data_IF_020230017539
#
_entry.id   IF_020230017539
#
_cell.length_a   1.000
_cell.length_b   1.000
_cell.length_c   1.000
_cell.angle_alpha   90.00
_cell.angle_beta   90.00
_cell.angle_gamma   90.00
#
_symmetry.space_group_name_H-M   'P 1'
#
loop_
_entity.id
_entity.type
_entity.pdbx_description
1 polymer ?
#
# COMPACT_ATOMS: atom_id res chain seq x y z
N UNK A 1 -67.20 -34.31 27.07
CA UNK A 1 -67.15 -33.38 27.26
C UNK A 1 -66.66 -32.70 28.78
N UNK A 2 -65.45 -32.01 28.36
CA UNK A 2 -64.48 -30.83 27.26
C UNK A 2 -63.39 -30.97 27.90
N UNK A 3 -62.90 -30.04 26.54
CA UNK A 3 -61.63 -30.02 25.72
C UNK A 3 -60.76 -29.04 26.35
N UNK A 4 -59.50 -29.44 26.64
CA UNK A 4 -58.47 -28.34 26.66
C UNK A 4 -58.02 -26.88 27.10
N UNK A 5 -56.81 -26.27 27.21
CA UNK A 5 -55.43 -26.61 26.59
C UNK A 5 -54.27 -26.05 27.77
N UNK A 6 -53.46 -26.73 27.26
CA UNK A 6 -51.56 -26.69 26.92
C UNK A 6 -51.68 -25.68 27.26
N UNK A 7 -50.20 -25.66 28.26
CA UNK A 7 -49.41 -24.67 28.55
C UNK A 7 -47.82 -25.61 28.55
N UNK A 8 -47.67 -25.62 27.61
CA UNK A 8 -45.82 -26.33 26.94
C UNK A 8 -45.37 -25.23 26.81
N UNK A 9 -44.84 -24.33 27.82
CA UNK A 9 -44.06 -23.61 27.40
C UNK A 9 -42.84 -23.96 26.98
N UNK A 10 -42.64 -23.74 25.40
CA UNK A 10 -41.24 -24.11 24.83
C UNK A 10 -40.22 -22.87 25.08
N UNK A 11 -39.41 -23.30 26.71
CA UNK A 11 -37.96 -22.52 26.67
C UNK A 11 -37.44 -22.77 25.09
N UNK A 12 -37.67 -21.98 24.34
CA UNK A 12 -36.92 -21.35 23.28
C UNK A 12 -35.41 -21.03 24.42
N UNK A 13 -34.32 -21.59 24.58
CA UNK A 13 -33.39 -21.45 24.29
C UNK A 13 -32.67 -20.91 23.11
N UNK A 14 -32.99 -19.75 22.81
CA UNK A 14 -31.63 -19.22 21.55
C UNK A 14 -30.90 -18.59 22.11
N UNK A 15 -30.03 -20.13 21.47
CA UNK A 15 -28.72 -20.31 22.13
C UNK A 15 -28.80 -19.17 20.69
N UNK A 16 -28.06 -17.59 21.49
CA UNK A 16 -27.35 -16.82 20.89
C UNK A 16 -25.97 -17.29 20.71
N UNK A 17 -25.87 -18.37 20.06
CA UNK A 17 -24.00 -18.69 19.35
C UNK A 17 -23.55 -16.88 18.91
N UNK A 18 -23.44 -16.15 20.12
CA UNK A 18 -22.34 -15.08 19.37
C UNK A 18 -21.32 -16.06 19.00
N UNK A 19 -20.90 -15.65 17.92
CA UNK A 19 -19.55 -16.56 17.17
C UNK A 19 -18.87 -14.41 17.60
N UNK A 20 -18.15 -14.74 18.43
CA UNK A 20 -17.74 -13.83 18.76
C UNK A 20 -16.28 -13.81 18.27
N UNK A 21 -15.22 -13.37 17.40
CA UNK A 21 -13.89 -12.88 16.85
C UNK A 21 -13.41 -12.85 18.22
N UNK A 22 -12.03 -13.75 17.75
CA UNK A 22 -11.39 -13.70 19.01
C UNK A 22 -9.87 -13.39 18.77
N UNK A 23 -9.60 -11.84 18.99
CA UNK A 23 -8.34 -11.56 18.96
C UNK A 23 -7.05 -11.90 20.22
N UNK A 24 -6.60 -13.03 19.82
CA UNK A 24 -5.20 -13.12 20.50
C UNK A 24 -3.79 -12.35 20.16
N UNK A 25 -3.05 -12.17 21.15
CA UNK A 25 -1.81 -11.14 21.09
C UNK A 25 -0.77 -12.71 21.21
N UNK A 26 -0.17 -12.32 19.90
CA UNK A 26 0.92 -13.31 20.14
C UNK A 26 2.21 -12.99 20.52
N UNK A 27 2.72 -13.75 21.62
CA UNK A 27 3.74 -13.57 22.35
C UNK A 27 5.09 -13.21 21.73
N UNK A 28 5.38 -14.38 21.17
CA UNK A 28 6.79 -14.93 20.24
C UNK A 28 6.92 -14.21 19.02
N UNK A 29 5.98 -13.54 18.91
CA UNK A 29 5.80 -12.02 17.51
C UNK A 29 5.82 -10.74 17.44
N UNK A 30 5.67 -10.58 19.42
CA UNK A 30 5.36 -9.36 19.89
C UNK A 30 7.00 -8.79 20.57
N UNK A 31 7.11 -7.07 20.68
CA UNK A 31 8.19 -7.05 21.28
C UNK A 31 7.86 -5.26 22.16
N UNK A 32 7.85 -5.38 23.24
CA UNK A 32 7.68 -3.98 24.25
C UNK A 32 8.94 -4.00 25.21
N UNK A 33 8.92 -2.85 25.42
CA UNK A 33 9.92 -2.33 26.02
C UNK A 33 9.50 -2.38 27.09
N UNK A 34 10.91 -1.95 28.10
CA UNK A 34 11.96 -1.64 27.76
C UNK A 34 13.38 -2.96 27.57
N UNK A 35 14.24 -2.14 26.55
CA UNK A 35 15.21 -2.87 26.12
C UNK A 35 16.55 -2.90 26.81
N UNK A 36 16.93 -4.24 26.72
CA UNK A 36 18.05 -3.92 27.86
C UNK A 36 19.32 -4.12 26.87
N UNK A 37 19.77 -2.61 27.03
CA UNK A 37 20.89 -1.80 26.12
C UNK A 37 22.36 -2.54 26.19
N UNK A 38 22.17 -3.41 27.40
CA UNK A 38 23.71 -3.99 27.62
C UNK A 38 23.94 -5.38 27.32
N UNK A 39 22.52 -5.61 26.98
CA UNK A 39 21.85 -7.35 26.50
C UNK A 39 21.88 -7.18 25.04
N UNK A 40 22.49 -7.37 24.11
CA UNK A 40 22.29 -7.61 22.58
C UNK A 40 21.05 -8.94 22.24
N UNK A 41 20.76 -9.38 22.68
CA UNK A 41 19.62 -10.51 22.83
C UNK A 41 18.13 -10.22 23.11
N UNK A 42 17.52 -9.92 21.93
CA UNK A 42 15.82 -10.24 21.73
C UNK A 42 15.82 -11.44 22.00
N UNK A 43 14.56 -12.08 22.78
CA UNK A 43 13.75 -13.17 22.50
C UNK A 43 12.80 -13.17 21.13
N UNK A 44 13.13 -14.39 20.39
CA UNK A 44 12.09 -14.33 19.49
C UNK A 44 12.77 -13.47 18.22
N UNK A 45 13.67 -12.42 18.49
CA UNK A 45 14.32 -12.28 17.39
C UNK A 45 15.24 -11.91 17.37
N UNK A 46 15.79 -11.69 16.02
CA UNK A 46 17.21 -11.63 15.68
C UNK A 46 18.10 -10.22 15.21
N UNK A 47 18.57 -9.33 15.29
CA UNK A 47 18.93 -8.53 15.11
C UNK A 47 19.90 -8.43 13.72
N UNK A 48 20.57 -7.57 12.82
CA UNK A 48 20.96 -7.65 11.93
C UNK A 48 21.36 -6.37 11.65
N UNK A 49 22.49 -6.17 11.03
CA UNK A 49 23.47 -5.03 10.23
C UNK A 49 23.76 -4.22 11.74
N UNK A 50 23.19 -2.45 11.26
CA UNK A 50 23.80 -1.71 12.36
C UNK A 50 22.59 -1.88 13.61
N UNK A 51 21.42 -2.23 13.48
CA UNK A 51 20.53 -2.32 14.58
C UNK A 51 21.05 -3.07 15.64
N UNK A 52 20.36 -2.47 16.72
CA UNK A 52 20.90 -2.13 18.24
C UNK A 52 19.60 -1.96 19.30
N UNK A 53 19.66 -2.50 20.53
CA UNK A 53 18.94 -1.94 21.48
C UNK A 53 19.33 -1.00 22.03
N UNK A 54 18.46 0.21 21.98
CA UNK A 54 18.62 1.44 22.99
C UNK A 54 17.76 1.48 24.19
N UNK A 55 17.71 2.23 25.08
CA UNK A 55 16.83 2.23 26.67
C UNK A 55 15.28 1.70 26.14
N UNK A 56 14.92 2.76 25.54
CA UNK A 56 13.20 2.74 24.69
C UNK A 56 12.88 2.45 22.90
N UNK A 57 14.13 2.16 22.67
CA UNK A 57 13.46 1.23 21.50
C UNK A 57 14.53 0.68 20.97
N UNK A 58 14.12 -0.16 19.62
CA UNK A 58 15.53 -1.04 18.52
C UNK A 58 15.78 0.17 17.36
N UNK A 59 16.88 0.86 17.31
CA UNK A 59 17.74 1.16 16.53
C UNK A 59 18.10 0.44 15.56
N UNK A 60 17.51 0.44 14.13
CA UNK A 60 17.93 -0.10 13.19
C UNK A 60 19.11 0.53 12.26
N UNK A 61 18.95 1.97 12.34
CA UNK A 61 19.99 2.97 11.90
C UNK A 61 20.06 3.98 12.38
N UNK A 62 21.40 4.51 12.82
CA UNK A 62 21.53 6.14 13.04
C UNK A 62 21.75 6.71 11.93
N UNK A 63 21.47 8.07 12.28
CA UNK A 63 21.87 9.61 11.46
C UNK A 63 22.99 9.49 11.44
N UNK A 64 23.42 8.55 10.18
CA UNK A 64 24.92 8.41 9.86
C UNK A 64 24.63 7.92 8.36
N UNK A 65 25.88 8.17 7.43
CA UNK A 65 25.26 7.86 6.04
C UNK A 65 25.95 6.02 5.60
N UNK A 66 24.89 5.65 4.99
CA UNK A 66 25.43 4.15 4.79
C UNK A 66 25.16 3.16 5.58
N UNK A 67 24.01 3.49 6.24
CA UNK A 67 24.02 2.54 7.54
C UNK A 67 22.61 1.55 6.87
N UNK A 68 22.49 0.25 7.26
CA UNK A 68 21.66 -0.95 7.26
C UNK A 68 21.51 -1.70 8.50
N UNK A 69 20.05 -1.88 9.17
CA UNK A 69 20.25 -2.47 9.52
C UNK A 69 18.53 -3.06 9.78
N UNK A 70 17.87 -4.13 10.51
CA UNK A 70 17.02 -5.10 10.74
C UNK A 70 16.96 -5.67 11.75
N UNK A 71 15.81 -6.05 12.10
CA UNK A 71 15.27 -6.92 13.05
C UNK A 71 14.19 -8.27 12.22
N UNK A 72 14.16 -9.15 12.35
CA UNK A 72 13.36 -10.10 12.31
C UNK A 72 12.86 -11.30 13.18
N UNK A 73 11.84 -11.52 13.37
CA UNK A 73 11.22 -12.82 14.13
C UNK A 73 11.78 -14.07 13.75
N UNK A 74 12.11 -14.83 14.45
CA UNK A 74 12.45 -16.26 14.11
C UNK A 74 11.36 -17.29 13.71
N UNK A 75 10.41 -16.78 14.55
CA UNK A 75 8.94 -17.84 14.32
C UNK A 75 8.22 -17.85 12.72
N UNK A 76 7.71 -18.36 11.65
CA UNK A 76 7.09 -18.08 10.99
C UNK A 76 5.45 -18.10 11.31
N UNK A 77 4.69 -16.70 11.15
CA UNK A 77 3.54 -16.65 11.43
C UNK A 77 2.83 -17.29 10.42
N UNK A 78 1.70 -18.15 11.25
CA UNK A 78 1.13 -19.56 10.27
C UNK A 78 -0.30 -19.36 10.49
N UNK A 79 -1.01 -18.13 10.68
CA UNK A 79 -2.39 -17.59 10.74
C UNK A 79 -2.43 -17.15 9.21
N UNK A 80 -3.81 -17.27 8.94
CA UNK A 80 -4.89 -16.70 8.13
C UNK A 80 -4.96 -15.31 7.73
N UNK A 81 -5.05 -14.83 9.05
CA UNK A 81 -5.80 -13.31 9.34
C UNK A 81 -5.00 -12.61 10.76
N UNK A 82 -4.36 -11.87 10.22
CA UNK A 82 -3.23 -11.26 11.20
C UNK A 82 -3.35 -10.01 10.90
N UNK A 83 -2.91 -9.03 11.94
CA UNK A 83 -2.89 -7.75 12.31
C UNK A 83 -1.35 -7.71 12.89
N UNK A 84 -0.62 -6.99 12.28
CA UNK A 84 1.01 -6.11 12.84
C UNK A 84 0.88 -5.27 13.16
N UNK A 85 0.85 -4.44 14.11
CA UNK A 85 0.79 -3.29 14.76
C UNK A 85 2.43 -2.60 15.41
N UNK A 86 3.11 -1.92 14.48
CA UNK A 86 4.04 -1.42 14.64
C UNK A 86 4.47 0.47 15.48
N UNK A 87 4.83 0.44 16.57
CA UNK A 87 5.00 2.16 16.72
C UNK A 87 6.91 2.24 16.58
N UNK A 88 6.94 3.45 15.58
CA UNK A 88 8.38 3.74 15.17
C UNK A 88 8.33 5.48 15.30
N UNK A 89 9.47 5.63 15.21
CA UNK A 89 10.32 7.24 15.08
C UNK A 89 11.08 6.89 14.04
N UNK A 90 11.19 7.98 13.53
CA UNK A 90 11.96 8.36 12.28
C UNK A 90 12.11 9.85 12.42
N UNK A 91 13.51 10.25 12.83
CA UNK A 91 14.38 11.24 13.55
C UNK A 91 15.21 11.45 12.68
N UNK A 92 15.89 12.39 12.61
CA UNK A 92 17.17 13.39 12.55
C UNK A 92 17.75 14.79 12.06
N UNK A 93 18.67 15.05 11.97
CA UNK A 93 19.34 16.42 12.72
C UNK A 93 18.99 17.54 11.56
N UNK A 94 18.67 16.47 9.76
CA UNK A 94 18.85 16.90 8.56
C UNK A 94 17.29 18.06 8.41
N UNK A 95 17.49 19.31 7.92
CA UNK A 95 15.62 19.66 7.72
C UNK A 95 15.28 19.64 6.22
N UNK A 96 15.79 19.17 5.38
CA UNK A 96 15.19 18.80 4.04
C UNK A 96 16.41 17.56 3.53
N UNK A 97 17.61 16.97 4.01
CA UNK A 97 18.33 15.82 3.92
C UNK A 97 17.96 14.86 5.11
N UNK A 98 17.25 13.98 4.20
CA UNK A 98 16.60 12.68 4.88
C UNK A 98 17.18 10.99 4.19
N UNK A 99 17.01 10.12 4.53
CA UNK A 99 16.69 9.28 3.83
C UNK A 99 17.46 7.75 4.28
N UNK A 100 17.09 6.51 3.57
CA UNK A 100 16.72 6.35 2.61
C UNK A 100 15.00 5.76 3.35
N UNK A 101 14.72 5.06 4.06
CA UNK A 101 13.65 5.32 4.85
C UNK A 101 13.49 3.83 5.73
N UNK A 102 12.31 3.38 5.86
CA UNK A 102 11.82 1.64 7.05
C UNK A 102 11.07 1.20 5.83
N UNK A 103 11.20 -0.41 5.75
CA UNK A 103 10.53 -1.25 5.56
C UNK A 103 9.67 -2.22 6.81
N UNK A 104 8.77 -2.58 6.46
CA UNK A 104 7.86 -3.86 7.28
C UNK A 104 7.74 -5.20 6.17
N UNK A 105 7.99 -5.88 6.71
CA UNK A 105 8.35 -7.31 5.80
C UNK A 105 7.17 -8.36 6.72
N UNK A 106 6.52 -9.49 5.62
CA UNK A 106 6.00 -10.25 5.80
C UNK A 106 6.48 -11.36 4.43
N UNK A 107 7.62 -11.92 4.96
CA UNK A 107 8.43 -12.63 3.73
C UNK A 107 9.28 -14.34 3.78
N UNK A 108 9.18 -14.36 3.08
CA UNK A 108 9.89 -16.43 3.11
C UNK A 108 11.40 -16.01 3.79
N UNK A 109 12.04 -15.55 2.96
CA UNK A 109 13.52 -15.05 3.34
C UNK A 109 13.68 -13.58 4.63
N UNK A 110 14.11 -14.28 5.62
CA UNK A 110 14.78 -13.57 7.10
C UNK A 110 16.55 -13.35 7.07
N UNK A 111 16.71 -12.17 7.55
CA UNK A 111 18.06 -12.07 7.67
C UNK A 111 18.97 -11.71 6.47
N UNK A 112 18.57 -11.86 5.19
CA UNK A 112 19.03 -11.49 4.12
C UNK A 112 19.24 -9.60 4.00
N UNK A 113 20.78 -9.63 3.99
CA UNK A 113 20.91 -7.85 3.92
C UNK A 113 20.76 -7.63 2.54
N UNK A 114 20.64 -6.21 1.82
CA UNK A 114 20.30 -5.86 0.42
C UNK A 114 19.79 -4.28 0.30
N UNK A 115 19.77 -4.18 -0.71
CA UNK A 115 19.70 -2.68 -1.08
C UNK A 115 18.23 -1.85 -1.11
N UNK A 116 16.96 -3.04 -0.72
CA UNK A 116 15.92 -2.56 -0.49
C UNK A 116 15.36 -2.58 0.82
N UNK A 117 15.93 -1.18 1.36
CA UNK A 117 15.71 -0.71 2.90
C UNK A 117 16.81 -1.32 3.94
N UNK A 118 17.83 -2.24 3.61
CA UNK A 118 18.43 -2.67 4.27
C UNK A 118 17.85 -4.51 3.96
N UNK A 119 17.14 -4.99 3.42
CA UNK A 119 16.73 -5.79 3.02
C UNK A 119 17.11 -6.49 1.35
N UNK A 120 16.83 -8.16 0.99
CA UNK A 120 17.18 -8.59 -0.13
C UNK A 120 16.36 -8.05 -0.77
N UNK A 121 16.75 -7.48 -2.24
CA UNK A 121 15.62 -7.61 -3.23
C UNK A 121 15.28 -8.65 -3.74
N UNK A 122 13.98 -8.74 -4.74
CA UNK A 122 13.30 -10.21 -5.31
C UNK A 122 13.02 -10.91 -4.33
N UNK A 123 12.05 -10.49 -3.28
CA UNK A 123 11.66 -10.78 -1.86
C UNK A 123 10.27 -12.06 -2.44
N UNK A 124 10.32 -12.95 -1.90
CA UNK A 124 8.63 -13.15 -1.79
C UNK A 124 7.73 -12.66 -0.40
N UNK A 125 6.81 -12.36 -0.45
CA UNK A 125 5.69 -11.92 0.19
C UNK A 125 5.32 -10.37 0.23
N UNK A 126 5.42 -9.96 1.57
CA UNK A 126 4.63 -8.26 0.89
C UNK A 126 5.93 -7.37 1.75
N UNK A 127 6.10 -6.30 1.49
CA UNK A 127 6.44 -5.38 2.01
C UNK A 127 5.64 -3.95 1.68
N UNK A 128 6.32 -3.52 2.75
CA UNK A 128 5.38 -1.96 3.29
C UNK A 128 6.21 -1.19 3.43
N UNK A 129 6.78 0.01 2.53
CA UNK A 129 7.70 0.77 2.59
C UNK A 129 7.51 2.35 2.76
N UNK A 130 8.58 3.14 3.82
CA UNK A 130 8.22 4.38 3.91
C UNK A 130 9.39 4.77 3.38
N UNK A 131 9.08 5.37 2.26
CA UNK A 131 10.05 6.30 1.39
C UNK A 131 10.35 7.59 1.41
N UNK A 132 11.12 7.81 2.67
CA UNK A 132 11.41 9.39 2.45
C UNK A 132 12.16 10.34 1.61
N UNK A 133 12.62 9.74 0.08
CA UNK A 133 13.09 10.96 -1.06
C UNK A 133 12.61 10.71 -1.76
N UNK A 134 12.55 11.81 -2.22
CA UNK A 134 11.84 11.77 -3.32
C UNK A 134 12.71 12.02 -4.34
N UNK A 135 12.55 11.32 -5.41
CA UNK A 135 13.46 10.89 -6.59
C UNK A 135 13.02 12.01 -7.80
N UNK A 136 13.11 13.30 -7.81
CA UNK A 136 12.64 14.25 -8.76
C UNK A 136 12.72 13.55 -10.24
N UNK A 137 13.24 12.80 -10.62
CA UNK A 137 14.12 12.67 -12.22
C UNK A 137 12.75 11.51 -12.44
N UNK A 138 12.05 10.76 -11.63
CA UNK A 138 10.72 9.75 -11.77
C UNK A 138 9.64 10.65 -11.95
N UNK A 139 9.12 10.03 -13.06
CA UNK A 139 7.79 10.57 -13.29
C UNK A 139 6.50 9.50 -11.95
N UNK A 140 6.49 10.77 -10.89
CA UNK A 140 5.50 9.88 -9.63
C UNK A 140 4.32 10.52 -9.76
N UNK A 141 3.01 10.31 -9.31
CA UNK A 141 2.07 11.67 -9.04
C UNK A 141 1.56 11.61 -7.07
N UNK A 142 2.29 10.99 -6.51
CA UNK A 142 2.14 10.77 -5.07
C UNK A 142 3.46 11.87 -4.58
N UNK A 143 3.65 12.60 -3.30
CA UNK A 143 4.13 13.39 -2.77
C UNK A 143 5.19 12.28 -1.59
N UNK A 144 6.42 12.30 -1.49
CA UNK A 144 7.40 11.41 -0.83
C UNK A 144 7.24 12.68 0.93
N UNK A 145 7.24 12.30 1.91
CA UNK A 145 7.27 10.96 1.99
C UNK A 145 5.85 10.14 2.48
N UNK A 146 6.36 8.98 1.60
CA UNK A 146 5.51 7.93 0.85
C UNK A 146 5.40 6.88 1.49
N UNK A 147 3.69 5.95 1.73
CA UNK A 147 3.66 4.73 2.64
C UNK A 147 3.34 3.85 0.98
N UNK A 148 3.96 3.27 0.65
CA UNK A 148 3.75 2.15 -0.58
C UNK A 148 3.48 0.67 0.01
N UNK A 149 2.48 -0.59 -0.31
CA UNK A 149 2.84 -1.72 -0.03
C UNK A 149 2.78 -2.63 -1.62
N UNK A 150 3.88 -3.44 -1.76
CA UNK A 150 4.11 -4.41 -2.24
C UNK A 150 4.56 -5.72 -2.23
N UNK A 151 2.94 -6.99 -3.28
CA UNK A 151 3.36 -8.15 -3.40
C UNK A 151 4.01 -8.44 -4.25
N UNK A 152 4.90 -9.66 -3.96
CA UNK A 152 6.12 -9.83 -5.11
C UNK A 152 6.45 -11.42 -4.70
N UNK A 153 6.57 -12.34 -5.67
CA UNK A 153 6.70 -13.74 -5.50
C UNK A 153 8.07 -14.13 -5.94
N UNK A 154 9.08 -13.17 -5.93
CA UNK A 154 10.34 -13.49 -5.85
C UNK A 154 10.92 -12.95 -7.72
N UNK A 155 10.12 -12.63 -8.48
CA UNK A 155 10.17 -12.99 -9.72
C UNK A 155 10.32 -10.97 -10.18
N UNK A 156 10.67 -10.20 -9.85
CA UNK A 156 10.79 -8.65 -10.28
C UNK A 156 11.64 -8.18 -9.20
N UNK A 157 12.44 -7.15 -8.96
CA UNK A 157 13.16 -6.52 -8.47
C UNK A 157 12.39 -4.72 -7.76
N UNK A 158 12.87 -4.77 -6.96
CA UNK A 158 12.24 -3.43 -6.20
C UNK A 158 12.89 -3.01 -6.56
N UNK A 159 12.69 -1.44 -7.76
CA UNK A 159 13.32 -0.39 -8.28
C UNK A 159 12.62 0.43 -6.74
N UNK A 160 13.35 1.26 -6.08
CA UNK A 160 13.90 2.52 -5.33
C UNK A 160 13.56 3.85 -6.54
N UNK A 161 13.87 3.75 -7.03
CA UNK A 161 13.82 4.98 -8.53
C UNK A 161 12.47 5.07 -9.50
N UNK A 162 11.86 3.56 -9.17
CA UNK A 162 10.47 3.57 -9.73
C UNK A 162 9.60 3.76 -8.87
N UNK A 163 9.97 3.64 -7.82
CA UNK A 163 9.29 3.78 -6.28
C UNK A 163 8.49 2.47 -6.04
N UNK A 164 8.77 1.85 -6.24
CA UNK A 164 8.48 0.11 -5.96
C UNK A 164 6.44 -0.35 -7.21
N UNK A 165 6.28 0.72 -7.86
CA UNK A 165 5.52 0.61 -8.87
C UNK A 165 4.99 -0.84 -9.43
N UNK A 166 5.87 -1.23 -9.53
CA UNK A 166 6.08 -3.27 -9.73
C UNK A 166 5.38 -3.48 -8.83
N UNK A 167 4.51 -3.83 -9.03
CA UNK A 167 3.78 -4.83 -7.87
C UNK A 167 3.34 -4.26 -6.85
N UNK A 168 2.43 -2.75 -6.40
CA UNK A 168 2.27 -2.03 -5.52
C UNK A 168 0.48 -2.53 -5.73
N UNK A 169 0.40 -2.48 -4.62
CA UNK A 169 -0.92 -2.51 -4.23
C UNK A 169 -2.10 -1.57 -3.82
N UNK A 170 -0.90 -0.61 -3.18
CA UNK A 170 -1.99 0.14 -2.58
C UNK A 170 -0.88 1.68 -1.73
N UNK A 171 -1.10 2.54 -1.70
CA UNK A 171 -0.37 3.78 -0.38
C UNK A 171 -0.57 4.86 -0.61
N UNK A 172 0.10 5.82 0.50
CA UNK A 172 -0.96 7.14 0.86
C UNK A 172 0.47 7.94 1.22
N UNK A 173 0.16 9.13 1.29
CA UNK A 173 1.27 10.27 1.55
C UNK A 173 1.58 10.27 3.41
N UNK A 174 2.54 10.42 3.56
CA UNK A 174 2.67 9.53 5.47
C UNK A 174 4.31 10.67 5.77
N UNK A 175 3.54 11.97 6.12
CA UNK A 175 4.49 12.60 7.37
C UNK A 175 5.08 12.16 8.26
N UNK A 176 5.81 10.97 8.45
CA UNK A 176 6.37 10.64 9.77
C UNK A 176 7.55 11.26 10.30
N UNK A 177 8.37 11.49 9.52
CA UNK A 177 9.76 12.47 10.52
C UNK A 177 9.68 13.33 11.39
N UNK A 178 10.36 13.57 12.27
CA UNK A 178 10.47 14.58 13.24
C UNK A 178 9.21 15.30 13.86
N UNK A 179 8.14 13.70 14.14
CA UNK A 179 6.97 13.58 14.76
C UNK A 179 7.45 14.17 16.25
N UNK A 180 6.84 14.78 17.11
CA UNK A 180 6.71 14.93 18.46
C UNK A 180 6.83 13.69 19.51
N UNK A 181 6.38 12.58 18.66
CA UNK A 181 5.45 11.19 19.28
C UNK A 181 6.12 10.40 18.23
N UNK A 182 6.14 8.93 18.89
CA UNK A 182 6.23 7.41 17.88
C UNK A 182 4.80 7.85 17.05
N UNK A 183 4.90 7.58 15.85
CA UNK A 183 3.88 6.96 14.87
C UNK A 183 3.73 5.26 15.00
N UNK A 184 2.55 5.45 14.92
CA UNK A 184 1.58 3.98 15.53
C UNK A 184 1.57 3.33 13.26
N UNK A 185 1.55 2.71 12.97
CA UNK A 185 1.25 1.40 11.65
C UNK A 185 0.81 0.47 12.06
N UNK A 186 -0.79 -0.17 11.68
CA UNK A 186 -1.77 -0.91 11.45
C UNK A 186 -1.52 -1.69 10.34
N UNK A 187 -1.02 -2.80 10.18
CA UNK A 187 -1.40 -4.03 8.67
C UNK A 187 -2.46 -4.84 9.25
N UNK A 188 -3.10 -4.96 8.43
CA UNK A 188 -4.55 -5.84 8.89
C UNK A 188 -4.72 -6.50 7.86
N UNK A 189 -4.11 -7.63 7.50
CA UNK A 189 -4.19 -8.59 6.63
C UNK A 189 -5.54 -10.11 6.95
N UNK A 190 -7.06 -9.40 6.78
CA UNK A 190 -8.03 -10.38 7.19
C UNK A 190 -8.87 -10.89 5.60
N UNK A 191 -8.83 -12.30 5.26
CA UNK A 191 -9.72 -13.01 4.49
C UNK A 191 -9.48 -11.69 3.22
N UNK A 192 -7.76 -12.59 2.94
CA UNK A 192 -7.47 -11.44 1.29
C UNK A 192 -7.62 -9.82 1.22
N UNK A 193 -8.02 -9.57 2.44
CA UNK A 193 -7.55 -7.82 2.42
C UNK A 193 -6.89 -7.60 3.07
N UNK A 194 -5.85 -6.60 2.52
CA UNK A 194 -5.08 -5.95 3.26
C UNK A 194 -5.60 -4.76 3.21
N UNK A 195 -5.39 -4.22 4.41
CA UNK A 195 -5.59 -2.84 4.93
C UNK A 195 -4.49 -1.73 5.81
N UNK A 196 -4.49 -0.63 5.90
CA UNK A 196 -3.12 -0.38 6.47
C UNK A 196 -3.84 1.16 7.50
N UNK A 197 -3.65 1.52 8.17
CA UNK A 197 -3.66 1.76 9.17
C UNK A 197 -2.91 3.06 9.67
N UNK A 198 -2.89 4.33 10.02
CA UNK A 198 -1.99 4.89 10.36
C UNK A 198 -2.31 5.99 11.74
N UNK A 199 -1.62 5.95 12.76
CA UNK A 199 -1.91 7.09 13.87
C UNK A 199 -0.48 7.98 13.86
N UNK A 200 -0.51 9.27 13.22
CA UNK A 200 0.89 10.72 13.13
C UNK A 200 0.25 11.74 14.02
N UNK A 201 -0.70 11.42 14.61
CA UNK A 201 -0.80 12.58 15.76
C UNK A 201 -1.13 11.95 17.00
N UNK A 202 -0.52 10.90 17.42
CA UNK A 202 -0.51 10.28 18.71
C UNK A 202 -1.34 10.49 19.21
N UNK A 203 -2.86 10.45 18.94
CA UNK A 203 -4.19 10.44 19.42
C UNK A 203 -4.50 9.01 19.78
N UNK A 204 -4.53 7.91 19.59
CA UNK A 204 -4.49 6.74 19.28
C UNK A 204 -5.96 6.72 18.47
N UNK A 205 -6.47 7.49 17.41
CA UNK A 205 -7.05 7.79 16.33
C UNK A 205 -6.13 7.08 15.02
N UNK A 206 -6.94 6.32 14.74
CA UNK A 206 -6.89 5.36 13.33
C UNK A 206 -6.88 6.06 12.05
N UNK A 207 -6.34 6.66 11.00
CA UNK A 207 -6.46 6.83 10.12
C UNK A 207 -6.04 6.00 9.01
N UNK A 208 -7.01 5.34 7.99
CA UNK A 208 -6.92 4.30 7.02
C UNK A 208 -6.16 5.13 5.86
N UNK A 209 -5.00 4.48 5.62
CA UNK A 209 -4.07 4.91 4.32
C UNK A 209 -4.49 4.92 2.80
N UNK A 210 -4.73 3.05 3.32
CA UNK A 210 -5.66 2.43 1.73
C UNK A 210 -6.01 1.03 2.25
N UNK A 211 -6.71 0.53 1.50
CA UNK A 211 -7.24 -1.32 1.65
C UNK A 211 -7.48 -1.87 0.02
N UNK A 212 -6.50 -2.82 -0.50
CA UNK A 212 -6.11 -3.50 -0.83
C UNK A 212 -7.10 -4.75 -0.91
N UNK A 213 -8.12 -5.68 -2.31
CA UNK A 213 -8.73 -6.49 -2.26
C UNK A 213 -7.67 -7.56 -2.87
N UNK A 214 -7.90 -8.66 -2.59
CA UNK A 214 -7.86 -9.61 -3.29
C UNK A 214 -6.22 -9.74 -3.46
N UNK A 215 -5.42 -9.50 -2.02
CA UNK A 215 -4.07 -10.10 -2.15
C UNK A 215 -3.79 -11.40 -1.32
N UNK A 216 -3.32 -12.65 -1.89
CA UNK A 216 -3.06 -13.54 -1.36
C UNK A 216 -1.40 -14.20 -0.99
N UNK A 217 -1.26 -14.06 0.77
CA UNK A 217 -0.39 -14.38 0.93
C UNK A 217 0.02 -15.96 1.90
N UNK A 218 1.20 -16.79 1.79
CA UNK A 218 1.33 -18.25 2.31
C UNK A 218 1.52 -17.47 3.98
N UNK A 219 1.30 -18.57 4.03
CA UNK A 219 1.41 -18.99 5.52
C UNK A 219 3.03 -19.18 5.61
N UNK A 220 3.54 -19.19 6.90
CA UNK A 220 4.67 -19.52 7.12
C UNK A 220 5.96 -18.81 6.81
N UNK A 221 5.78 -17.56 6.76
CA UNK A 221 6.57 -16.44 6.31
C UNK A 221 6.92 -15.68 7.60
N UNK A 222 8.01 -14.67 7.83
CA UNK A 222 8.75 -14.53 8.37
C UNK A 222 8.25 -12.89 8.94
N UNK A 223 7.97 -12.21 10.11
CA UNK A 223 7.68 -10.81 10.18
C UNK A 223 9.45 -10.08 10.41
N UNK A 224 9.26 -9.08 10.24
CA UNK A 224 10.48 -8.27 9.96
C UNK A 224 10.05 -6.64 9.71
N UNK A 225 11.25 -5.86 10.42
CA UNK A 225 11.57 -4.03 9.90
C UNK A 225 12.99 -4.31 9.92
N UNK A 226 12.85 -3.25 8.38
CA UNK A 226 14.22 -3.16 7.92
C UNK A 226 14.34 -1.45 7.49
N UNK A 227 15.77 -1.00 7.68
CA UNK A 227 15.91 0.63 7.84
C UNK A 227 17.43 0.44 7.05
N UNK A 228 17.36 1.17 5.97
CA UNK A 228 18.97 1.79 5.42
C UNK A 228 18.50 3.14 5.37
N UNK A 229 20.42 4.10 5.31
CA UNK A 229 20.43 5.20 5.43
C UNK A 229 21.42 5.03 3.98
N UNK A 230 21.14 6.22 2.87
CA UNK A 230 22.14 6.64 1.81
C UNK A 230 23.38 7.74 1.96
N UNK A 231 23.23 8.46 1.37
CA UNK A 231 24.41 9.71 1.46
C UNK A 231 23.74 10.80 2.53
N UNK A 232 22.01 10.18 2.78
CA UNK A 232 21.72 11.04 3.60
C UNK A 232 21.15 10.09 4.69
N UNK A 233 20.39 10.73 6.01
CA UNK A 233 20.68 9.69 7.21
C UNK A 233 18.77 10.11 8.08
N UNK A 234 18.68 9.04 8.59
CA UNK A 234 17.73 9.47 9.71
C UNK A 234 18.09 8.50 10.67
N UNK A 235 18.04 8.78 12.06
CA UNK A 235 17.57 7.30 12.97
C UNK A 235 16.36 7.25 12.55
N UNK A 236 16.17 5.33 12.66
CA UNK A 236 15.03 4.57 12.25
C UNK A 236 15.04 3.63 13.29
N UNK A 237 13.66 3.80 14.85
CA UNK A 237 13.46 3.47 15.63
C UNK A 237 12.23 2.75 15.58
N UNK A 238 12.48 1.73 16.13
CA UNK A 238 11.41 1.00 16.62
C UNK A 238 10.95 0.90 18.05
N UNK A 239 9.79 1.48 18.78
CA UNK A 239 9.06 1.46 20.03
C UNK A 239 8.54 -0.09 20.74
N UNK A 240 7.60 -0.38 19.87
CA UNK A 240 7.04 -1.82 20.22
C UNK A 240 6.63 -2.22 18.77
N UNK A 241 6.39 -3.37 19.15
CA UNK A 241 5.84 -4.49 18.14
C UNK A 241 4.54 -4.98 18.49
N UNK A 242 3.35 -5.42 17.93
CA UNK A 242 2.25 -5.96 18.50
C UNK A 242 1.91 -7.03 17.82
N UNK A 243 1.75 -8.29 17.34
CA UNK A 243 1.14 -8.83 16.39
C UNK A 243 0.17 -9.62 17.04
N UNK A 244 -1.46 -9.62 16.44
CA UNK A 244 -2.48 -9.94 16.90
C UNK A 244 -3.04 -11.39 15.65
N UNK A 245 -3.34 -12.79 15.98
CA UNK A 245 -4.18 -13.61 15.35
C UNK A 245 -5.84 -12.91 15.29
N UNK A 246 -6.41 -12.66 14.35
CA UNK A 246 -7.97 -12.66 13.94
C UNK A 246 -8.66 -14.59 14.00
N UNK A 247 -9.07 -14.89 15.10
CA UNK A 247 -9.41 -16.21 14.94
C UNK A 247 -10.91 -16.00 14.67
N UNK A 248 -11.97 -16.34 13.43
CA UNK A 248 -12.90 -15.91 12.74
C UNK A 248 -13.59 -17.49 12.98
N UNK A 249 -14.27 -17.62 14.19
CA UNK A 249 -14.51 -18.76 14.02
C UNK A 249 -15.39 -19.83 13.43
N UNK A 250 -15.86 -19.11 12.40
CA UNK A 250 -16.65 -19.94 11.14
C UNK A 250 -15.87 -19.90 9.90
N UNK A 251 -14.65 -19.24 10.01
CA UNK A 251 -13.56 -19.78 8.84
C UNK A 251 -13.16 -20.87 9.43
N UNK A 252 -12.80 -21.47 8.43
CA UNK A 252 -11.62 -23.02 7.79
C UNK A 252 -10.09 -22.26 7.75
N UNK A 253 -9.35 -22.52 8.79
CA UNK A 253 -7.91 -22.99 8.56
C UNK A 253 -7.40 -23.77 7.15
N UNK A 254 -7.08 -22.64 6.51
CA UNK A 254 -6.14 -23.21 5.13
C UNK A 254 -4.49 -23.36 5.28
N UNK A 255 -4.55 -24.50 4.50
CA UNK A 255 -3.03 -23.95 4.41
C UNK A 255 -2.63 -23.69 3.07
N UNK A 256 -1.96 -22.36 3.30
CA UNK A 256 -0.91 -21.68 2.54
C UNK A 256 0.44 -21.48 2.09
N UNK A 257 0.71 -22.46 2.86
CA UNK A 257 2.15 -22.94 2.61
C UNK A 257 3.18 -23.15 1.29
N UNK A 258 2.07 -24.12 0.01
CA UNK A 258 2.66 -23.52 -0.77
C UNK A 258 1.83 -22.74 -2.10
N UNK A 259 1.06 -21.64 -1.22
CA UNK A 259 0.96 -20.23 -1.61
C UNK A 259 1.95 -19.44 -2.22
N UNK A 260 1.64 -18.86 -3.84
CA UNK A 260 2.79 -17.77 -4.74
C UNK A 260 1.98 -16.56 -4.26
N UNK A 261 2.67 -15.61 -3.29
CA UNK A 261 2.35 -14.20 -3.21
C UNK A 261 1.77 -13.73 -4.66
N UNK A 262 0.87 -13.09 -4.73
CA UNK A 262 0.79 -12.22 -5.50
C UNK A 262 -0.57 -11.28 -5.30
N UNK A 263 -1.18 -10.36 -5.62
CA UNK A 263 -2.56 -9.62 -6.06
C UNK A 263 -3.18 -9.42 -7.21
N UNK A 264 -4.31 -9.58 -7.11
CA UNK A 264 -5.74 -9.53 -8.20
C UNK A 264 -5.19 -8.46 -9.36
N UNK A 265 -5.08 -7.09 -7.83
CA UNK A 265 -5.06 -5.79 -8.61
C UNK A 265 -4.15 -5.48 -7.88
N UNK A 266 -3.34 -4.60 -9.28
CA UNK A 266 -2.19 -3.58 -8.90
C UNK A 266 -2.41 -1.74 -8.95
N UNK A 267 -2.25 -1.00 -8.36
CA UNK A 267 -2.26 0.28 -8.83
C UNK A 267 -1.83 0.49 -10.21
N UNK A 268 -2.43 1.20 -10.96
CA UNK A 268 -1.90 1.47 -12.28
C UNK A 268 -1.35 2.57 -12.34
N UNK A 269 0.51 2.33 -12.72
CA UNK A 269 1.09 3.17 -12.98
C UNK A 269 0.47 4.52 -13.46
N UNK A 270 1.00 5.66 -13.64
CA UNK A 270 0.60 6.74 -13.87
C UNK A 270 0.56 7.50 -15.34
N UNK A 271 1.90 6.75 -16.02
CA UNK A 271 2.38 6.77 -17.19
C UNK A 271 1.40 6.06 -18.06
N UNK A 272 0.75 5.08 -17.76
CA UNK A 272 0.09 4.12 -18.59
C UNK A 272 -1.27 4.78 -18.44
N UNK A 273 -1.61 5.77 -17.55
CA UNK A 273 -2.89 6.60 -17.76
C UNK A 273 -3.26 7.53 -18.18
N UNK A 274 -1.71 8.60 -18.41
CA UNK A 274 -1.85 9.60 -18.96
C UNK A 274 -1.64 9.61 -20.29
N UNK A 275 -1.25 8.20 -20.71
CA UNK A 275 -0.79 8.35 -22.40
C UNK A 275 -2.15 7.81 -22.88
N UNK A 276 -2.98 6.74 -22.08
CA UNK A 276 -4.70 6.66 -22.53
C UNK A 276 -4.70 7.71 -22.62
N UNK A 277 -5.20 8.78 -21.63
CA UNK A 277 -6.26 10.17 -21.57
C UNK A 277 -5.50 10.92 -22.87
N UNK A 278 -4.14 10.95 -23.16
CA UNK A 278 -3.41 11.75 -24.12
C UNK A 278 -4.03 11.16 -25.42
N UNK A 279 -4.16 9.99 -25.80
CA UNK A 279 -4.59 8.76 -26.67
C UNK A 279 -6.18 9.24 -27.03
N UNK A 280 -6.50 9.58 -25.94
CA UNK A 280 -8.28 10.05 -26.25
C UNK A 280 -9.03 11.54 -26.60
N UNK A 281 -7.86 12.31 -25.70
CA UNK A 281 -7.89 13.78 -26.04
C UNK A 281 -7.66 13.76 -27.48
N UNK A 282 -6.18 13.42 -27.81
CA UNK A 282 -5.89 13.20 -29.54
C UNK A 282 -7.10 12.84 -30.29
N UNK A 283 -7.61 12.09 -30.02
CA UNK A 283 -8.80 11.46 -30.77
C UNK A 283 -9.76 12.43 -31.00
N UNK A 284 -10.40 12.62 -29.97
CA UNK A 284 -11.88 14.05 -30.18
C UNK A 284 -11.06 15.25 -30.84
N UNK A 285 -9.96 16.18 -30.86
CA UNK A 285 -9.51 16.79 -31.58
C UNK A 285 -9.82 16.65 -33.46
N UNK A 286 -9.55 15.49 -33.50
CA UNK A 286 -9.77 15.20 -34.87
C UNK A 286 -11.14 14.74 -35.84
N UNK A 287 -12.27 14.39 -34.76
CA UNK A 287 -13.33 14.24 -35.19
C UNK A 287 -13.81 15.79 -35.30
N UNK A 288 -13.52 17.00 -34.45
CA UNK A 288 -14.03 18.54 -34.23
C UNK A 288 -13.40 18.72 -35.61
N UNK A 289 -12.32 18.82 -35.60
CA UNK A 289 -11.88 19.92 -36.88
C UNK A 289 -12.23 19.03 -38.40
N UNK A 290 -12.75 18.03 -38.74
CA UNK A 290 -13.35 17.36 -39.59
C UNK A 290 -14.85 17.65 -39.77
N UNK A 291 -15.57 17.90 -38.56
CA UNK A 291 -16.64 18.13 -38.62
C UNK A 291 -17.07 20.00 -39.19
N UNK A 292 -15.90 20.41 -38.91
CA UNK A 292 -16.12 22.27 -39.06
C UNK A 292 -15.24 22.52 -40.28
N UNK A 293 -14.77 21.25 -41.00
CA UNK A 293 -14.52 21.62 -42.55
C UNK A 293 -15.58 20.86 -43.53
N UNK A 294 -16.46 19.80 -42.79
CA UNK A 294 -16.87 19.43 -44.08
C UNK A 294 -18.39 20.05 -43.63
N UNK A 295 -18.25 20.86 -42.62
CA UNK A 295 -19.87 21.91 -42.20
C UNK A 295 -19.40 23.22 -43.42
N UNK A 296 -18.24 23.70 -43.25
CA UNK A 296 -17.77 25.14 -43.65
C UNK A 296 -17.68 24.41 -45.39
N UNK A 297 -17.33 23.31 -46.19
CA UNK A 297 -17.82 22.96 -47.35
C UNK A 297 -19.05 23.21 -48.12
N UNK A 298 -20.05 22.45 -46.78
CA UNK A 298 -21.36 22.71 -47.23
C UNK A 298 -22.41 24.14 -47.15
N UNK A 299 -21.72 24.94 -46.05
CA UNK A 299 -22.11 25.97 -46.65
C UNK A 299 -21.79 26.90 -47.85
N UNK A 300 -20.70 26.94 -48.24
CA UNK A 300 -20.57 27.71 -49.01
C UNK A 300 -20.67 26.73 -50.54
N UNK A 301 -20.93 25.77 -50.56
CA UNK A 301 -21.93 24.67 -51.66
C UNK A 301 -23.25 25.30 -51.40
N UNK A 302 -23.93 25.59 -50.42
CA UNK A 302 -25.30 26.15 -50.72
C UNK A 302 -25.40 27.81 -51.03
N UNK A 303 -24.32 28.46 -50.48
CA UNK A 303 -24.20 30.05 -50.90
C UNK A 303 -23.92 30.04 -52.43
N UNK A 304 -23.08 28.90 -53.31
CA UNK A 304 -23.01 28.48 -54.44
C UNK A 304 -24.23 28.99 -55.61
N UNK A 305 -25.06 27.11 -54.65
CA UNK A 305 -26.40 27.54 -55.38
C UNK A 305 -27.02 27.94 -54.79
N UNK A 306 -27.40 29.15 -54.01
CA UNK A 306 -28.12 30.16 -53.93
C UNK A 306 -28.03 31.22 -55.57
N UNK A 307 -26.90 31.55 -55.49
CA UNK A 307 -26.15 32.31 -56.09
C UNK A 307 -26.90 31.92 -57.77
N UNK A 308 -26.18 30.67 -58.16
CA UNK A 308 -26.67 30.14 -59.26
C UNK A 308 -27.94 29.99 -59.53
N UNK A 309 -29.10 29.80 -58.62
CA UNK A 309 -30.29 29.63 -58.95
C UNK A 309 -30.76 31.56 -59.05
N UNK A 310 -30.27 32.09 -58.57
CA UNK A 310 -30.51 33.97 -58.64
C UNK A 310 -30.16 34.32 -59.71
N UNK A 311 -28.94 33.60 -60.31
CA UNK A 311 -28.28 34.12 -62.00
C UNK A 311 -29.39 33.47 -63.34
N UNK A 312 -29.48 31.62 -62.87
CA UNK A 312 -30.27 31.29 -63.88
C UNK A 312 -31.93 32.34 -63.89
N UNK A 313 -32.70 32.15 -62.77
CA UNK A 313 -33.40 33.28 -62.82
C UNK A 313 -33.61 34.69 -63.87
N UNK A 314 -32.83 35.24 -63.43
CA UNK A 314 -32.21 36.44 -64.48
C UNK A 314 -31.97 36.20 -65.75
N UNK A 315 -31.82 35.43 -65.84
CA UNK A 315 -31.19 35.06 -67.64
C UNK A 315 -32.64 34.16 -68.45
N UNK A 316 -33.88 33.40 -68.01
CA UNK A 316 -34.87 33.42 -68.41
C UNK A 316 -36.08 33.90 -68.37
N UNK A 317 -35.56 35.37 -67.28
CA UNK A 317 -36.24 36.37 -67.54
C UNK A 317 -36.38 37.47 -68.68
N UNK A 318 -34.78 37.30 -69.14
CA UNK A 318 -34.16 38.43 -70.32
C UNK A 318 -34.58 37.61 -71.84
N UNK A 319 -35.20 36.07 -71.68
CA UNK A 319 -35.27 35.53 -72.94
C UNK A 319 -36.61 35.39 -72.90
N UNK A 320 -37.74 35.86 -72.04
CA UNK A 320 -38.94 36.36 -72.23
C UNK A 320 -39.31 37.61 -72.17
N UNK A 321 -38.70 38.69 -72.91
CA UNK A 321 -39.26 39.85 -73.08
C UNK A 321 -38.39 40.01 -74.80
#
# INVERSE_FOLDING_TARGET
>A
MRTSPKFLTIFSAFLCFLTTEAILVRQESSLFGPYDAANAHLAHWDLSGTAHLAETAIRLTPDEASAQGAIWNNYPLMSNDWEFHIQFHIHGKGVHLNGNGMAFWYAKERLTPGHVFGSKDYFSGLGLFIDTVENAAAPHNHRHPYLSAVVNNGSFPYHHDEQGTAGQVGGCHLQARNLEWPTKLAISYISDVLTVYLDTQGTETWTQCFRAVGVHLPTGYFLGVSASTGEHSDNHDIVSITTLDNIIPEKVWEDRGLLIPHAEFLEIPFVEASAKAEAEAAGSDSLFGKIVYFGGIAVVLYLAYVIFKKYKGKKDRKHRS
#
